data_IF_128715672063
#
_entry.id   IF_128715672063
#
_cell.length_a   1.000
_cell.length_b   1.000
_cell.length_c   1.000
_cell.angle_alpha   90.00
_cell.angle_beta   90.00
_cell.angle_gamma   90.00
#
_symmetry.space_group_name_H-M   'P 1'
#
loop_
_entity.id
_entity.type
_entity.pdbx_description
1 polymer ?
#
# COMPACT_ATOMS: atom_id res chain seq x y z
N UNK A 1 34.55 9.53 9.46
CA UNK A 1 33.50 9.40 10.05
C UNK A 1 32.21 9.97 9.44
N UNK A 2 31.67 9.43 8.22
CA UNK A 2 30.52 9.81 7.69
C UNK A 2 29.69 10.40 8.74
N UNK A 3 29.15 11.90 8.40
CA UNK A 3 28.13 12.04 9.41
C UNK A 3 26.70 11.31 9.16
N UNK A 4 26.56 10.27 10.09
CA UNK A 4 25.17 9.74 10.32
C UNK A 4 24.09 10.50 10.75
N UNK A 5 24.00 11.46 9.97
CA UNK A 5 22.86 12.87 10.32
C UNK A 5 21.50 12.25 9.27
N UNK A 6 20.74 10.94 9.72
CA UNK A 6 19.69 10.86 9.18
C UNK A 6 18.79 12.48 8.95
N UNK A 7 19.04 13.00 7.70
CA UNK A 7 17.63 14.36 7.42
C UNK A 7 16.81 13.40 6.71
N UNK A 8 15.18 13.50 7.47
CA UNK A 8 14.50 12.82 6.48
C UNK A 8 13.85 14.53 6.50
N UNK A 9 13.12 14.09 5.18
CA UNK A 9 12.05 15.24 4.71
C UNK A 9 11.01 14.72 4.73
N UNK A 10 10.13 15.36 5.98
CA UNK A 10 8.60 15.18 6.60
C UNK A 10 7.72 15.23 5.72
N UNK A 11 7.99 16.73 4.87
CA UNK A 11 6.53 16.32 3.85
C UNK A 11 6.60 15.80 2.64
N UNK A 12 7.57 15.28 2.14
CA UNK A 12 8.59 14.39 1.14
C UNK A 12 7.86 12.50 1.52
N UNK A 13 8.25 12.56 3.04
CA UNK A 13 7.52 11.09 3.11
C UNK A 13 6.50 11.07 3.61
N UNK A 14 5.48 12.29 4.06
CA UNK A 14 3.70 12.27 4.35
C UNK A 14 3.23 11.93 2.87
N UNK A 15 4.20 13.02 1.81
CA UNK A 15 3.41 13.04 0.56
C UNK A 15 3.93 11.52 0.10
N UNK A 16 4.45 11.05 -0.26
CA UNK A 16 4.98 9.47 -0.36
C UNK A 16 3.77 8.48 0.13
N UNK A 17 3.73 8.60 1.23
CA UNK A 17 3.03 7.80 2.72
C UNK A 17 1.51 7.94 1.82
N UNK A 18 0.66 9.16 1.16
CA UNK A 18 -0.43 9.31 1.47
C UNK A 18 -0.78 9.37 -0.02
N UNK A 19 0.42 9.13 -1.23
CA UNK A 19 0.39 8.36 -3.24
C UNK A 19 0.22 7.11 -2.55
N UNK A 20 1.24 6.33 -1.72
CA UNK A 20 1.11 4.98 -1.54
C UNK A 20 -0.08 4.29 -1.08
N UNK A 21 -0.61 5.04 -0.15
CA UNK A 21 -2.32 4.58 0.33
C UNK A 21 -3.50 5.15 -0.87
N UNK A 22 -3.32 6.11 -1.25
CA UNK A 22 -4.53 6.45 -2.33
C UNK A 22 -4.17 5.24 -3.67
N UNK A 23 -2.88 4.78 -4.29
CA UNK A 23 -2.72 4.20 -4.93
C UNK A 23 -3.26 2.42 -4.58
N UNK A 24 -3.06 2.26 -3.21
CA UNK A 24 -3.88 1.30 -2.80
C UNK A 24 -4.95 1.34 -2.72
N UNK A 25 -5.76 1.90 -2.30
CA UNK A 25 -7.35 1.78 -2.29
C UNK A 25 -7.37 2.23 -4.15
N UNK A 26 -7.08 2.64 -4.96
CA UNK A 26 -7.60 2.73 -6.34
C UNK A 26 -7.39 1.24 -6.68
N UNK A 27 -6.28 0.79 -6.27
CA UNK A 27 -6.03 -0.96 -7.00
C UNK A 27 -7.16 -1.77 -6.27
N UNK A 28 -7.24 -1.67 -4.97
CA UNK A 28 -8.68 -2.54 -4.13
C UNK A 28 -9.92 -2.17 -4.81
N UNK A 29 -9.89 -0.82 -5.15
CA UNK A 29 -11.46 -0.89 -6.25
C UNK A 29 -11.24 -0.98 -7.25
N UNK A 30 -10.41 -1.06 -8.28
CA UNK A 30 -10.35 -1.67 -9.52
C UNK A 30 -10.32 -3.65 -9.05
N UNK A 31 -9.61 -3.78 -7.96
CA UNK A 31 -9.97 -5.40 -8.19
C UNK A 31 -10.92 -6.01 -7.56
N UNK A 32 -12.37 -4.81 -7.14
CA UNK A 32 -13.72 -4.76 -6.50
C UNK A 32 -14.22 -4.99 -8.14
N UNK A 33 -13.98 -4.06 -8.68
CA UNK A 33 -14.31 -3.81 -10.36
C UNK A 33 -14.51 -4.97 -10.62
N UNK A 34 -13.12 -5.26 -11.10
CA UNK A 34 -12.88 -6.27 -12.04
C UNK A 34 -13.81 -7.89 -11.76
N UNK A 35 -13.62 -8.00 -10.57
CA UNK A 35 -14.01 -9.25 -9.78
C UNK A 35 -15.86 -9.29 -10.36
N UNK A 36 -16.16 -8.47 -9.84
CA UNK A 36 -18.03 -8.00 -9.94
C UNK A 36 -18.02 -8.06 -11.88
N UNK A 37 -17.31 -8.03 -12.58
CA UNK A 37 -17.39 -8.25 -13.95
C UNK A 37 -16.98 -9.40 -14.07
N UNK A 38 -16.62 -10.26 -13.75
CA UNK A 38 -16.07 -11.65 -13.69
C UNK A 38 -17.08 -12.78 -13.73
N UNK A 39 -17.66 -12.31 -12.68
CA UNK A 39 -19.24 -12.54 -11.73
C UNK A 39 -19.94 -12.59 -12.46
N UNK A 40 -20.33 -11.39 -13.34
CA UNK A 40 -21.62 -11.26 -14.13
C UNK A 40 -21.24 -11.77 -15.43
N UNK A 41 -19.63 -11.97 -16.01
CA UNK A 41 -19.67 -12.87 -17.63
C UNK A 41 -19.89 -14.34 -17.37
N UNK A 42 -19.43 -14.93 -16.09
CA UNK A 42 -19.96 -16.66 -15.53
C UNK A 42 -21.42 -16.33 -15.16
N UNK A 43 -22.16 -15.12 -15.10
CA UNK A 43 -23.50 -15.75 -14.39
C UNK A 43 -24.63 -15.52 -16.06
N UNK A 44 -24.07 -14.91 -16.67
CA UNK A 44 -24.38 -14.63 -18.14
C UNK A 44 -24.38 -15.91 -19.22
N UNK A 45 -24.45 -16.91 -18.50
CA UNK A 45 -24.56 -17.60 -19.31
C UNK A 45 -23.34 -18.06 -20.48
N UNK A 46 -22.60 -17.66 -20.20
CA UNK A 46 -20.90 -17.82 -21.09
C UNK A 46 -20.51 -19.34 -20.25
N UNK A 47 -20.82 -20.03 -20.47
CA UNK A 47 -20.31 -21.81 -20.28
C UNK A 47 -19.91 -22.46 -21.44
N UNK A 48 -18.82 -23.16 -20.79
CA UNK A 48 -17.92 -23.87 -21.75
C UNK A 48 -16.59 -23.69 -21.61
N UNK A 49 -15.65 -24.62 -21.66
CA UNK A 49 -13.91 -24.82 -21.51
C UNK A 49 -13.35 -23.72 -21.24
N UNK A 50 -13.41 -22.54 -22.37
CA UNK A 50 -12.91 -21.48 -22.55
C UNK A 50 -13.11 -20.45 -21.36
N UNK A 51 -14.86 -20.55 -20.88
CA UNK A 51 -15.21 -19.47 -19.97
C UNK A 51 -14.50 -20.32 -18.42
N UNK A 52 -14.73 -22.10 -18.32
CA UNK A 52 -13.91 -22.51 -16.83
C UNK A 52 -12.48 -21.99 -16.97
N UNK A 53 -11.68 -22.06 -17.68
CA UNK A 53 -10.33 -21.49 -17.81
C UNK A 53 -10.10 -20.32 -17.38
N UNK A 54 -10.91 -19.19 -18.19
CA UNK A 54 -10.71 -18.12 -17.44
C UNK A 54 -11.18 -17.45 -16.63
N UNK A 55 -12.27 -18.32 -15.43
CA UNK A 55 -12.28 -18.19 -14.16
C UNK A 55 -11.58 -18.29 -13.25
N UNK A 56 -11.24 -19.41 -13.93
CA UNK A 56 -10.19 -20.24 -13.19
C UNK A 56 -8.65 -19.48 -13.13
N UNK A 57 -8.02 -18.52 -14.16
CA UNK A 57 -7.02 -17.53 -14.11
C UNK A 57 -7.47 -16.60 -13.47
N UNK A 58 -8.61 -16.19 -13.54
CA UNK A 58 -8.76 -14.44 -13.12
C UNK A 58 -9.05 -14.92 -11.54
N UNK A 59 -9.66 -16.32 -11.11
CA UNK A 59 -9.78 -16.07 -9.35
C UNK A 59 -8.36 -17.25 -8.70
N UNK A 60 -6.86 -17.63 -9.61
CA UNK A 60 -5.98 -18.29 -8.93
C UNK A 60 -4.58 -17.16 -9.12
N UNK A 61 -5.10 -16.27 -9.99
CA UNK A 61 -3.71 -15.78 -10.63
C UNK A 61 -4.07 -14.36 -10.95
N UNK A 62 -5.03 -13.94 -11.38
CA UNK A 62 -4.89 -12.01 -11.55
C UNK A 62 -5.56 -11.36 -10.21
N UNK A 63 -6.57 -12.02 -9.71
CA UNK A 63 -7.60 -11.32 -8.62
C UNK A 63 -6.20 -11.53 -7.31
N UNK A 64 -6.07 -12.46 -7.34
CA UNK A 64 -4.80 -12.73 -5.74
C UNK A 64 -3.59 -11.55 -5.98
N UNK A 65 -3.35 -11.73 -7.64
CA UNK A 65 -2.24 -10.81 -7.66
C UNK A 65 -2.37 -9.26 -7.15
N UNK A 66 -3.74 -8.89 -7.97
CA UNK A 66 -4.25 -6.96 -7.97
C UNK A 66 -4.42 -7.27 -6.44
N UNK A 67 -4.46 -8.40 -5.63
CA UNK A 67 -4.40 -7.79 -3.97
C UNK A 67 -3.37 -8.24 -3.11
N UNK A 68 -2.18 -8.90 -3.93
CA UNK A 68 -0.72 -9.11 -3.56
C UNK A 68 -0.20 -7.01 -3.14
N UNK A 69 -0.60 -6.46 -4.88
CA UNK A 69 -0.12 -5.26 -5.34
C UNK A 69 -0.46 -4.36 -4.08
N UNK A 70 -2.20 -4.26 -4.22
CA UNK A 70 -2.63 -3.30 -2.89
C UNK A 70 -1.80 -3.58 -1.75
N UNK A 71 -2.06 -5.15 -1.13
CA UNK A 71 -1.60 -4.98 0.11
C UNK A 71 0.62 -5.05 0.16
N UNK A 72 0.88 -4.67 -0.95
CA UNK A 72 2.31 -4.47 -0.75
C UNK A 72 2.74 -2.83 -0.52
N UNK A 73 1.71 -1.93 -1.45
CA UNK A 73 1.70 -0.80 -1.25
C UNK A 73 0.85 -0.45 0.53
N UNK A 74 0.18 -0.85 0.43
CA UNK A 74 -0.51 -0.31 2.39
C UNK A 74 0.97 -1.06 3.54
N UNK A 75 1.64 -2.08 3.03
CA UNK A 75 2.36 -2.57 3.96
C UNK A 75 3.99 -1.38 3.73
N UNK A 76 3.82 -0.72 2.67
CA UNK A 76 5.29 -0.07 2.62
C UNK A 76 4.72 1.24 3.27
N UNK A 77 3.46 1.79 2.79
CA UNK A 77 2.90 2.72 3.42
C UNK A 77 3.44 2.94 5.05
N UNK A 78 2.72 2.04 5.72
CA UNK A 78 2.81 1.52 7.08
C UNK A 78 3.98 1.56 7.54
N UNK A 79 5.40 0.82 6.49
CA UNK A 79 6.30 1.11 7.21
C UNK A 79 7.10 2.47 7.16
N UNK A 80 6.66 2.69 5.69
CA UNK A 80 7.19 4.55 5.84
C UNK A 80 6.68 5.45 7.12
N UNK A 81 5.64 5.10 7.43
CA UNK A 81 4.86 5.83 8.46
C UNK A 81 5.53 5.63 9.74
N UNK A 82 6.40 4.29 10.15
CA UNK A 82 6.73 4.09 11.29
C UNK A 82 8.11 4.53 11.77
N UNK A 83 9.05 4.82 10.06
CA UNK A 83 10.01 5.35 9.85
C UNK A 83 9.96 7.04 9.99
N UNK A 84 9.11 7.57 10.00
CA UNK A 84 8.58 9.09 10.10
C UNK A 84 8.28 9.40 12.00
N UNK A 85 7.16 8.80 12.34
CA UNK A 85 6.93 8.59 13.73
C UNK A 85 8.34 8.61 14.30
N UNK A 86 9.10 7.54 14.29
CA UNK A 86 10.07 7.04 15.10
C UNK A 86 10.99 8.42 15.09
N UNK A 87 11.79 9.01 13.93
CA UNK A 87 12.71 10.09 13.60
C UNK A 87 11.77 11.19 14.60
N UNK A 88 10.68 11.48 14.35
CA UNK A 88 9.85 12.50 14.93
C UNK A 88 9.99 12.54 16.66
N UNK A 89 9.75 11.03 17.40
CA UNK A 89 9.74 11.23 18.45
C UNK A 89 11.31 10.72 18.93
N UNK A 90 12.26 10.82 18.43
CA UNK A 90 13.71 11.00 18.43
C UNK A 90 13.92 12.42 18.30
N UNK A 91 13.60 13.28 17.62
CA UNK A 91 13.53 14.97 18.09
C UNK A 91 13.14 15.32 18.80
N UNK A 92 11.74 14.91 18.96
CA UNK A 92 10.79 15.97 20.05
C UNK A 92 11.96 15.21 21.96
N UNK A 93 12.30 14.40 21.64
CA UNK A 93 13.06 13.57 23.45
C UNK A 93 14.53 13.95 23.05
N UNK A 94 15.10 14.66 22.20
CA UNK A 94 16.27 15.40 22.12
C UNK A 94 15.65 16.87 22.55
N UNK A 95 14.78 17.59 21.24
CA UNK A 95 14.72 19.07 22.30
C UNK A 95 14.39 18.80 23.41
N UNK A 96 13.85 18.20 24.14
CA UNK A 96 12.96 18.17 25.45
C UNK A 96 14.23 18.05 26.90
N UNK A 97 15.31 17.33 26.29
CA UNK A 97 16.12 17.10 27.17
C UNK A 97 17.24 18.18 27.18
N UNK A 98 17.61 19.11 25.94
CA UNK A 98 18.04 20.30 25.81
C UNK A 98 17.26 21.29 26.45
N UNK A 99 15.74 21.50 26.57
CA UNK A 99 15.15 22.78 26.81
C UNK A 99 14.99 22.44 28.27
N UNK A 100 15.23 21.82 29.04
CA UNK A 100 15.26 21.22 30.46
C UNK A 100 16.63 21.28 30.81
N UNK A 101 17.74 21.46 30.35
CA UNK A 101 18.92 21.55 30.74
C UNK A 101 19.90 23.23 30.68
N UNK A 102 19.18 23.59 29.89
CA UNK A 102 18.90 25.75 30.11
C UNK A 102 17.89 26.28 31.04
#
# INVERSE_FOLDING_TARGET
MASNTVQVNYDEMTTIIKNMKSEQSEILQLTRQTKSKVDALHNNQWIGDAANKFDNEMAQRILPGMNRVASALGSAADCAQKIVNTIRDADEGTKSFFSNLG
#
